data_IF_039989688273
#
_entry.id   IF_039989688273
#
_cell.length_a   1.000
_cell.length_b   1.000
_cell.length_c   1.000
_cell.angle_alpha   90.00
_cell.angle_beta   90.00
_cell.angle_gamma   90.00
#
_symmetry.space_group_name_H-M   'P 1'
#
loop_
_entity.id
_entity.type
_entity.pdbx_description
1 polymer ?
#
# COMPACT_ATOMS: atom_id res chain seq x y z
N UNK A 1 10.92 -2.77 15.98
CA UNK A 1 10.27 -2.38 14.57
C UNK A 1 9.22 -3.37 13.81
N UNK A 2 7.95 -2.87 13.75
CA UNK A 2 7.37 -4.23 12.68
C UNK A 2 7.18 -3.33 11.16
N UNK A 3 7.29 -4.68 10.13
CA UNK A 3 7.40 -4.79 8.66
C UNK A 3 5.87 -5.09 8.06
N UNK A 4 4.90 -4.85 7.75
CA UNK A 4 3.80 -4.89 7.82
C UNK A 4 3.70 -4.83 6.19
N UNK A 5 3.07 -5.44 5.13
CA UNK A 5 2.79 -5.50 3.64
C UNK A 5 1.29 -5.46 4.10
N UNK A 6 0.98 -4.20 3.34
CA UNK A 6 -0.44 -3.86 3.52
C UNK A 6 -0.76 -4.05 1.73
N UNK A 7 0.31 -4.55 0.34
CA UNK A 7 -0.04 -5.03 -0.75
C UNK A 7 1.58 -5.34 -1.53
N UNK A 8 1.17 -5.82 -2.59
CA UNK A 8 2.10 -6.10 -3.47
C UNK A 8 3.20 -7.43 -2.81
N UNK A 9 3.02 -8.18 -1.86
CA UNK A 9 3.85 -8.99 -0.89
C UNK A 9 2.92 -10.59 -1.90
N UNK A 10 3.69 -11.09 -2.77
CA UNK A 10 3.26 -12.42 -3.49
C UNK A 10 2.47 -11.88 -4.45
N UNK A 11 2.28 -11.01 -4.82
CA UNK A 11 1.28 -10.32 -6.34
C UNK A 11 2.28 -9.44 -6.90
N UNK A 12 1.81 -8.63 -7.96
CA UNK A 12 2.31 -7.79 -8.74
C UNK A 12 1.10 -6.66 -8.75
N UNK A 13 1.65 -5.24 -8.38
CA UNK A 13 0.58 -4.38 -8.14
C UNK A 13 0.69 -4.01 -6.46
N UNK A 14 -0.52 -2.87 -6.73
CA UNK A 14 -0.93 -2.40 -5.24
C UNK A 14 0.33 -2.48 -4.07
N UNK A 15 1.46 -2.02 -4.26
CA UNK A 15 2.57 -1.61 -3.62
C UNK A 15 2.44 -0.82 -2.58
N UNK A 16 2.10 -1.31 -1.49
CA UNK A 16 1.74 -0.99 0.16
C UNK A 16 2.42 -1.33 1.36
N UNK A 17 3.57 -0.70 1.72
CA UNK A 17 4.10 -0.95 3.03
C UNK A 17 4.18 -0.64 4.63
N UNK A 18 3.87 -0.71 5.89
CA UNK A 18 4.07 0.10 6.69
C UNK A 18 5.13 -0.78 7.84
N UNK A 19 5.86 0.56 7.93
CA UNK A 19 7.13 0.49 9.11
C UNK A 19 6.22 1.38 10.02
N UNK A 20 6.23 0.15 11.17
CA UNK A 20 6.23 0.94 12.40
C UNK A 20 7.07 0.64 13.74
N UNK A 21 7.79 1.90 14.55
CA UNK A 21 8.58 2.19 14.98
C UNK A 21 8.33 3.19 15.83
N UNK A 22 8.83 3.10 17.08
CA UNK A 22 7.85 3.72 18.67
C UNK A 22 6.56 4.91 18.60
N UNK A 23 5.28 3.63 18.20
CA UNK A 23 4.82 4.41 17.95
C UNK A 23 4.15 5.50 16.31
N UNK A 24 5.33 5.27 15.42
CA UNK A 24 4.68 6.22 14.94
C UNK A 24 4.79 4.83 13.46
N UNK A 25 3.93 5.43 12.24
CA UNK A 25 4.23 5.01 11.02
C UNK A 25 4.93 5.75 9.81
N UNK A 26 5.52 5.13 9.25
CA UNK A 26 5.64 5.58 7.91
C UNK A 26 5.30 4.52 6.82
N UNK A 27 4.41 5.15 6.14
CA UNK A 27 3.84 4.26 4.45
C UNK A 27 4.73 4.29 3.82
N UNK A 28 5.20 3.06 2.79
CA UNK A 28 6.21 3.11 1.77
C UNK A 28 4.89 2.98 0.43
N UNK A 29 4.93 3.39 -0.16
CA UNK A 29 4.30 3.52 -1.21
C UNK A 29 2.47 3.81 -1.27
N UNK A 30 1.55 3.90 -2.37
CA UNK A 30 0.04 3.33 -1.94
C UNK A 30 -0.24 3.28 -3.73
N UNK A 31 -0.20 1.80 -4.42
CA UNK A 31 -0.31 1.72 -5.26
C UNK A 31 -1.48 1.05 -6.02
N UNK A 32 -2.10 0.63 -7.27
CA UNK A 32 -2.79 0.14 -7.35
C UNK A 32 -2.33 -1.44 -8.22
N UNK A 33 -3.15 -2.31 -8.10
CA UNK A 33 -3.09 -3.50 -9.35
C UNK A 33 -4.03 -2.90 -10.33
N UNK A 34 -3.46 -3.22 -11.73
CA UNK A 34 -4.90 -3.54 -12.98
C UNK A 34 -5.28 -4.85 -13.10
N UNK A 35 -6.28 -4.79 -13.16
CA UNK A 35 -7.10 -6.01 -13.80
C UNK A 35 -6.32 -6.95 -14.70
N UNK A 36 -6.21 -8.31 -14.46
CA UNK A 36 -5.48 -9.24 -15.58
C UNK A 36 -6.51 -8.65 -16.55
N UNK A 37 -6.43 -9.53 -17.80
CA UNK A 37 -7.24 -9.46 -19.34
C UNK A 37 -8.37 -10.23 -19.05
N UNK A 38 -8.41 -11.08 -18.02
CA UNK A 38 -9.81 -11.97 -18.13
C UNK A 38 -10.81 -10.93 -16.97
N UNK A 39 -10.39 -10.43 -15.83
CA UNK A 39 -11.22 -9.50 -15.26
C UNK A 39 -11.75 -8.13 -15.77
N UNK A 40 -12.76 -7.54 -15.62
CA UNK A 40 -13.61 -6.56 -15.83
C UNK A 40 -12.52 -5.00 -15.20
N UNK A 41 -12.03 -4.16 -16.59
CA UNK A 41 -11.67 -2.71 -16.61
C UNK A 41 -11.83 -2.12 -15.07
N UNK A 42 -13.02 -2.34 -14.72
CA UNK A 42 -13.19 -1.65 -12.93
C UNK A 42 -13.15 -2.21 -11.71
N UNK A 43 -12.18 -3.63 -12.07
CA UNK A 43 -11.87 -3.84 -11.03
C UNK A 43 -10.25 -3.52 -10.79
N UNK A 44 -9.93 -2.61 -10.76
CA UNK A 44 -8.81 -1.79 -10.32
C UNK A 44 -8.31 -2.41 -8.70
N UNK A 45 -7.70 -3.15 -8.16
CA UNK A 45 -7.31 -3.54 -7.02
C UNK A 45 -6.37 -2.49 -5.85
N UNK A 46 -6.80 -2.01 -4.42
CA UNK A 46 -6.31 -1.30 -4.00
C UNK A 46 -6.22 -2.23 -2.40
N UNK A 47 -4.57 -1.70 -2.06
CA UNK A 47 -4.18 -2.68 -0.77
C UNK A 47 -4.67 -2.26 0.53
N UNK A 48 -5.03 -3.58 1.06
CA UNK A 48 -5.89 -3.19 2.54
C UNK A 48 -4.91 -2.36 3.34
N UNK A 49 -6.03 -1.71 3.37
CA UNK A 49 -5.11 -0.39 5.00
C UNK A 49 -6.00 -0.37 6.49
N UNK A 50 -6.75 -1.75 6.21
CA UNK A 50 -7.13 -1.96 7.87
C UNK A 50 -6.78 -2.32 8.88
N UNK A 51 -5.14 -2.47 8.71
CA UNK A 51 -4.09 -2.11 9.38
C UNK A 51 -3.92 -0.43 10.17
N UNK A 52 -4.67 0.56 9.39
CA UNK A 52 -4.17 1.82 9.74
C UNK A 52 -5.81 2.37 10.37
N UNK A 53 -6.73 1.78 9.78
CA UNK A 53 -7.75 2.34 10.92
C UNK A 53 -7.82 3.00 12.05
N UNK A 54 -7.40 2.35 13.02
CA UNK A 54 -6.75 3.03 14.49
C UNK A 54 -5.63 3.69 14.94
N UNK A 55 -4.93 3.65 13.55
CA UNK A 55 -3.40 4.07 14.11
C UNK A 55 -3.45 5.76 12.88
N UNK A 56 -3.93 6.15 12.52
CA UNK A 56 -3.73 7.61 11.55
C UNK A 56 -2.89 8.75 12.22
N UNK A 57 -3.39 8.61 14.03
CA UNK A 57 -2.56 9.87 14.06
C UNK A 57 -0.81 9.14 14.69
N UNK A 58 -0.58 8.14 14.01
CA UNK A 58 0.63 7.51 14.23
C UNK A 58 1.50 7.89 12.75
N UNK A 59 0.91 7.89 11.84
CA UNK A 59 0.96 8.09 10.38
C UNK A 59 1.80 9.19 10.32
N UNK A 60 3.14 9.00 9.91
CA UNK A 60 4.00 10.26 9.64
C UNK A 60 3.92 10.80 8.31
N UNK A 61 3.66 10.38 7.18
CA UNK A 61 3.78 10.04 6.18
C UNK A 61 3.84 9.59 5.01
N UNK A 62 3.98 9.29 4.06
CA UNK A 62 3.79 8.26 2.93
C UNK A 62 5.31 9.06 1.80
N UNK A 63 6.21 7.51 1.68
CA UNK A 63 7.19 7.55 0.77
C UNK A 63 6.74 7.21 -0.22
N UNK A 64 6.88 7.81 -1.36
CA UNK A 64 6.58 7.02 -2.53
C UNK A 64 8.52 6.75 -3.57
N UNK A 65 8.36 6.03 -3.70
CA UNK A 65 9.83 5.39 -4.30
C UNK A 65 10.00 6.19 -5.55
N UNK A 66 8.92 5.73 -6.50
CA UNK A 66 8.99 5.64 -7.94
C UNK A 66 7.64 6.34 -8.54
N UNK A 67 7.10 6.94 -9.51
CA UNK A 67 5.97 7.53 -10.36
C UNK A 67 5.24 6.36 -11.00
N UNK A 68 5.55 5.11 -10.54
CA UNK A 68 4.69 4.01 -11.37
C UNK A 68 2.97 3.63 -11.11
N UNK A 69 2.35 2.78 -11.51
CA UNK A 69 0.82 3.85 -10.98
C UNK A 69 1.07 2.42 -10.00
N UNK A 70 1.57 1.57 -9.85
CA UNK A 70 1.44 0.22 -9.04
C UNK A 70 1.94 0.42 -7.51
N UNK A 71 2.36 1.87 -7.36
CA UNK A 71 3.24 2.62 -6.45
C UNK A 71 3.14 3.65 -5.88
N UNK A 72 1.84 4.59 -6.67
CA UNK A 72 0.96 6.04 -6.59
C UNK A 72 -0.23 6.08 -6.91
N UNK A 73 -1.07 5.20 -7.29
CA UNK A 73 -2.72 4.59 -7.79
C UNK A 73 -3.89 5.00 -6.84
#
# INVERSE_FOLDING_TARGET
MKVIPLGGLGEIGKNMMALEYDGQILIIDAGIAFPSEIKPISSFGVSDTSYLNDKKNMILGVLITHGHDDHIG
#
